data_IF_464386685077
#
_entry.id   IF_464386685077
#
_cell.length_a   1.000
_cell.length_b   1.000
_cell.length_c   1.000
_cell.angle_alpha   90.00
_cell.angle_beta   90.00
_cell.angle_gamma   90.00
#
_symmetry.space_group_name_H-M   'P 1'
#
loop_
_entity.id
_entity.type
_entity.pdbx_description
1 polymer ?
#
# COMPACT_ATOMS: atom_id res chain seq x y z
N UNK A 1 -18.75 -13.77 -9.04
CA UNK A 1 -18.15 -14.63 -8.29
C UNK A 1 -17.03 -15.31 -8.23
N UNK A 2 -16.63 -15.75 -7.13
CA UNK A 2 -14.90 -15.98 -6.73
C UNK A 2 -15.18 -17.52 -7.39
N UNK A 3 -16.34 -17.86 -7.92
CA UNK A 3 -16.07 -19.12 -8.57
C UNK A 3 -15.82 -19.26 -10.15
N UNK A 4 -16.01 -17.82 -10.74
CA UNK A 4 -16.38 -17.68 -12.05
C UNK A 4 -14.80 -17.34 -12.21
N UNK A 5 -14.07 -16.63 -11.18
CA UNK A 5 -12.98 -15.71 -11.66
C UNK A 5 -11.80 -16.82 -11.12
N UNK A 6 -11.42 -17.66 -11.69
CA UNK A 6 -10.49 -19.15 -11.71
C UNK A 6 -9.42 -18.11 -11.98
N UNK A 7 -8.27 -18.09 -11.26
CA UNK A 7 -7.10 -17.36 -11.00
C UNK A 7 -7.19 -15.84 -11.09
N UNK A 8 -8.10 -15.07 -10.36
CA UNK A 8 -8.91 -13.63 -10.35
C UNK A 8 -7.55 -13.25 -8.80
N UNK A 9 -7.83 -11.71 -9.03
CA UNK A 9 -6.79 -10.95 -8.22
C UNK A 9 -7.69 -9.78 -7.87
N UNK A 10 -7.89 -9.45 -6.81
CA UNK A 10 -7.98 -8.31 -5.85
C UNK A 10 -7.55 -7.24 -5.54
N UNK A 11 -7.37 -6.34 -5.42
CA UNK A 11 -5.98 -5.47 -4.76
C UNK A 11 -7.18 -4.32 -4.02
N UNK A 12 -6.35 -3.85 -3.13
CA UNK A 12 -7.19 -2.97 -2.23
C UNK A 12 -5.82 -2.26 -1.27
N UNK A 13 -6.39 -0.99 -1.48
CA UNK A 13 -5.39 0.39 -1.04
C UNK A 13 -5.14 0.60 0.49
N UNK A 14 -4.39 0.21 1.21
CA UNK A 14 -4.12 0.80 2.55
C UNK A 14 -2.98 2.38 2.26
N UNK A 15 -2.53 2.59 3.61
CA UNK A 15 -1.41 3.32 3.84
C UNK A 15 -0.32 2.98 4.65
N UNK A 16 1.29 3.52 5.25
CA UNK A 16 1.87 3.57 5.57
C UNK A 16 1.51 4.06 7.28
N UNK A 17 0.58 4.91 6.82
CA UNK A 17 -0.41 4.72 8.20
C UNK A 17 -0.79 3.84 9.09
N UNK A 18 -1.48 3.11 8.65
CA UNK A 18 -1.83 1.51 8.78
C UNK A 18 -0.98 0.77 10.48
N UNK A 19 0.25 0.66 9.48
CA UNK A 19 1.38 0.21 11.04
C UNK A 19 2.33 1.26 10.77
N UNK A 20 2.23 2.23 10.57
CA UNK A 20 3.50 3.42 11.67
C UNK A 20 2.56 4.43 11.97
N UNK A 21 2.99 4.53 13.85
CA UNK A 21 2.30 5.66 14.46
C UNK A 21 2.46 6.69 14.10
N UNK A 22 1.48 7.76 13.22
CA UNK A 22 1.56 8.71 12.52
C UNK A 22 0.38 9.97 13.48
N UNK A 23 1.08 11.09 14.21
CA UNK A 23 0.68 12.06 14.81
C UNK A 23 -0.92 12.23 14.19
N UNK A 24 -1.54 12.61 14.71
CA UNK A 24 -3.18 12.91 13.96
C UNK A 24 -3.87 12.35 12.75
N UNK A 25 -3.74 10.61 13.01
CA UNK A 25 -3.41 9.73 12.24
C UNK A 25 -4.82 8.68 12.16
N UNK A 26 -5.17 9.16 13.42
CA UNK A 26 -6.28 7.95 14.40
C UNK A 26 -7.12 7.01 13.55
N UNK A 27 -7.91 8.30 12.61
CA UNK A 27 -9.09 8.15 12.13
C UNK A 27 -8.46 7.11 10.91
N UNK A 28 -7.87 7.30 9.80
CA UNK A 28 -7.20 7.06 8.92
C UNK A 28 -6.35 5.72 9.27
N UNK A 29 -5.55 5.75 10.50
CA UNK A 29 -4.76 4.69 10.55
C UNK A 29 -5.67 3.34 11.31
N UNK A 30 -7.16 3.52 11.96
CA UNK A 30 -8.20 2.45 11.91
C UNK A 30 -8.61 2.00 10.98
N UNK A 31 -9.12 3.10 9.39
CA UNK A 31 -9.61 2.47 8.76
C UNK A 31 -8.74 1.88 7.67
N UNK A 32 -7.39 2.21 7.56
CA UNK A 32 -6.48 1.29 6.48
C UNK A 32 -6.19 0.09 7.08
N UNK A 33 -6.08 -0.22 8.79
CA UNK A 33 -5.67 -1.56 9.26
C UNK A 33 -6.85 -2.05 9.24
N UNK A 34 -8.00 -1.76 9.27
CA UNK A 34 -9.31 -2.31 8.85
C UNK A 34 -9.60 -3.00 7.44
N UNK A 35 -8.95 -2.23 6.60
CA UNK A 35 -8.49 -3.10 5.20
C UNK A 35 -7.78 -4.14 5.32
N UNK A 36 -6.34 -3.39 5.88
CA UNK A 36 -5.69 -4.52 5.76
C UNK A 36 -5.84 -6.07 6.39
N UNK A 37 -7.05 -6.17 7.37
CA UNK A 37 -7.62 -7.28 8.28
C UNK A 37 -8.50 -7.68 7.71
N UNK A 38 -9.12 -6.95 7.15
CA UNK A 38 -10.15 -7.50 5.43
C UNK A 38 -9.42 -8.69 4.57
N UNK A 39 -8.37 -7.24 4.03
CA UNK A 39 -7.29 -8.41 2.74
C UNK A 39 -7.21 -9.80 3.20
N UNK A 40 -6.51 -9.93 4.98
CA UNK A 40 -6.42 -11.04 5.13
C UNK A 40 -7.19 -11.93 5.01
N UNK A 41 -8.59 -12.01 6.18
CA UNK A 41 -9.53 -12.55 6.09
C UNK A 41 -10.21 -13.40 4.32
N UNK A 42 -10.43 -11.90 3.66
CA UNK A 42 -11.08 -12.24 2.49
C UNK A 42 -9.95 -13.16 1.66
N UNK A 43 -8.59 -13.41 2.01
CA UNK A 43 -7.59 -14.31 1.04
C UNK A 43 -8.44 -15.50 1.51
N UNK A 44 -8.39 -15.62 3.23
CA UNK A 44 -8.18 -16.80 3.52
C UNK A 44 -10.07 -17.22 3.22
N UNK A 45 -10.61 -16.41 2.80
CA UNK A 45 -12.24 -17.20 2.72
C UNK A 45 -12.43 -17.58 0.67
N UNK A 46 -11.16 -16.95 0.10
CA UNK A 46 -11.76 -17.14 -1.25
C UNK A 46 -9.93 -18.19 -1.41
N UNK A 47 -9.36 -18.67 -0.81
CA UNK A 47 -7.89 -19.23 -1.56
C UNK A 47 -8.55 -20.58 -1.97
N UNK A 48 -9.43 -21.07 -1.83
CA UNK A 48 -9.66 -22.73 -2.20
C UNK A 48 -10.18 -22.29 -3.60
N UNK A 49 -10.94 -20.83 -3.55
CA UNK A 49 -11.55 -20.62 -5.31
C UNK A 49 -10.73 -19.73 -6.07
N UNK A 50 -9.26 -19.91 -5.70
CA UNK A 50 -8.18 -19.55 -6.45
C UNK A 50 -8.32 -17.77 -6.81
N UNK A 51 -8.57 -17.13 -5.83
CA UNK A 51 -9.18 -15.81 -6.01
C UNK A 51 -7.83 -14.90 -4.73
N UNK A 52 -7.41 -14.53 -5.49
CA UNK A 52 -6.04 -13.62 -4.16
C UNK A 52 -6.36 -12.39 -4.40
N UNK A 53 -6.23 -12.06 -2.48
CA UNK A 53 -6.98 -10.85 -2.35
C UNK A 53 -5.46 -9.92 -1.51
N UNK A 54 -4.69 -8.69 -2.13
CA UNK A 54 -3.66 -8.41 -1.67
C UNK A 54 -3.74 -6.49 -1.74
N UNK A 55 -3.53 -6.23 -0.79
CA UNK A 55 -3.14 -4.81 -0.60
C UNK A 55 -1.70 -3.93 -0.81
N UNK A 56 -1.36 -3.02 -0.75
CA UNK A 56 -0.64 -1.98 -1.16
C UNK A 56 -0.53 -0.88 -0.36
N UNK A 57 0.57 -0.29 0.66
CA UNK A 57 0.45 0.80 1.45
C UNK A 57 1.54 1.32 1.15
N UNK A 58 1.01 2.64 0.09
CA UNK A 58 1.68 3.30 -0.14
C UNK A 58 2.62 4.71 0.63
N UNK A 59 3.17 5.57 0.90
CA UNK A 59 3.43 6.57 1.65
C UNK A 59 2.94 8.00 1.04
N UNK A 60 3.18 8.80 1.07
CA UNK A 60 3.76 10.44 0.77
C UNK A 60 3.80 10.31 -0.63
N UNK A 61 2.57 10.74 -1.70
CA UNK A 61 3.05 10.64 -3.17
C UNK A 61 2.75 11.57 -3.87
N UNK A 62 2.88 11.66 -4.60
CA UNK A 62 3.11 13.17 -5.84
C UNK A 62 1.53 12.99 -6.78
N UNK A 63 0.57 13.31 -5.61
CA UNK A 63 -0.92 13.22 -6.65
C UNK A 63 -1.92 14.69 -6.17
N UNK A 64 -2.72 14.56 -6.86
CA UNK A 64 -4.18 15.64 -6.31
C UNK A 64 -4.13 15.80 -5.00
N UNK A 65 -3.67 14.58 -3.86
CA UNK A 65 -4.55 14.02 -2.59
C UNK A 65 -3.25 14.99 -1.73
N UNK A 66 -2.31 15.34 -2.62
CA UNK A 66 -1.03 15.53 -1.62
C UNK A 66 -0.53 16.78 -2.28
N UNK A 67 -1.28 17.39 -3.08
CA UNK A 67 -0.85 18.89 -3.16
C UNK A 67 -0.91 20.09 -2.12
N UNK A 68 -1.53 19.74 -1.30
CA UNK A 68 -1.69 20.62 -0.40
C UNK A 68 -0.28 20.83 0.86
N UNK A 69 -0.03 18.94 1.43
CA UNK A 69 1.35 18.53 2.06
C UNK A 69 2.51 19.45 1.09
N UNK A 70 2.24 19.12 0.04
CA UNK A 70 3.18 19.26 -1.07
C UNK A 70 3.32 20.27 -1.46
N UNK A 71 2.96 22.13 -1.06
CA UNK A 71 2.39 22.87 -1.51
C UNK A 71 3.92 23.88 -1.22
N UNK A 72 4.65 23.21 -0.80
CA UNK A 72 6.29 24.35 -0.65
C UNK A 72 7.83 23.45 -0.71
N UNK A 73 8.52 24.27 -1.02
CA UNK A 73 10.22 23.17 -1.02
C UNK A 73 10.12 23.16 0.05
N UNK A 74 10.37 23.86 1.11
CA UNK A 74 10.10 22.93 2.30
C UNK A 74 9.73 21.68 3.13
N UNK A 75 8.53 21.82 2.39
CA UNK A 75 7.64 20.52 2.87
C UNK A 75 8.01 19.65 1.67
N UNK A 76 8.16 19.29 0.98
CA UNK A 76 8.72 18.78 -0.37
C UNK A 76 10.19 18.65 0.53
N UNK A 77 11.18 18.84 0.85
CA UNK A 77 12.25 18.45 1.50
C UNK A 77 12.41 17.85 2.49
N UNK A 78 11.36 18.17 3.47
CA UNK A 78 10.97 17.29 5.06
C UNK A 78 10.23 15.82 4.40
N UNK A 79 9.11 16.06 3.11
CA UNK A 79 8.65 14.70 3.07
C UNK A 79 9.88 13.58 2.44
N UNK A 80 10.41 13.83 1.72
CA UNK A 80 11.53 13.49 1.01
C UNK A 80 12.53 13.03 2.55
N UNK A 81 12.97 13.43 3.23
CA UNK A 81 14.25 13.15 4.28
C UNK A 81 13.23 12.65 5.06
N UNK A 82 12.32 12.20 5.48
CA UNK A 82 11.71 11.46 5.85
C UNK A 82 11.88 9.64 5.70
N UNK A 83 11.79 9.93 4.33
CA UNK A 83 11.74 8.81 3.54
C UNK A 83 13.24 7.84 3.41
N UNK A 84 13.74 6.46 3.85
CA UNK A 84 15.36 6.06 4.08
C UNK A 84 16.04 6.29 2.72
N UNK A 85 14.71 5.78 1.24
CA UNK A 85 14.84 6.16 -0.24
C UNK A 85 14.92 7.48 -0.01
N UNK A 86 15.27 8.56 -0.12
CA UNK A 86 14.93 9.93 -0.31
C UNK A 86 14.22 10.89 -0.82
N UNK A 87 12.78 10.54 -1.71
CA UNK A 87 11.99 11.02 -2.74
C UNK A 87 10.44 10.94 -2.58
N UNK A 88 9.91 11.39 -3.28
CA UNK A 88 8.21 11.37 -3.07
C UNK A 88 7.91 10.66 -4.10
N UNK A 89 7.23 9.59 -3.73
CA UNK A 89 6.16 8.76 -4.37
C UNK A 89 5.97 9.07 -5.57
N UNK A 90 5.75 8.33 -6.77
CA UNK A 90 5.33 8.71 -8.11
C UNK A 90 4.01 7.70 -8.14
N UNK A 91 3.14 7.82 -9.10
CA UNK A 91 2.59 6.72 -10.00
C UNK A 91 3.28 5.36 -10.24
N UNK A 92 4.53 6.23 -11.16
CA UNK A 92 5.44 5.15 -11.68
C UNK A 92 6.32 4.01 -10.59
N UNK A 93 6.61 4.64 -9.30
CA UNK A 93 6.27 3.33 -8.06
C UNK A 93 5.52 2.80 -8.17
N UNK A 94 4.38 2.89 -8.13
CA UNK A 94 2.83 2.03 -7.80
C UNK A 94 2.88 0.59 -8.43
N UNK A 95 2.27 1.38 -9.63
CA UNK A 95 1.99 0.72 -10.76
C UNK A 95 2.50 -0.50 -11.56
N UNK A 96 3.89 -0.54 -11.48
CA UNK A 96 4.56 -1.81 -11.64
C UNK A 96 4.54 -3.25 -10.50
N UNK A 97 3.97 -2.85 -9.14
CA UNK A 97 3.54 -3.61 -8.09
C UNK A 97 2.19 -4.10 -8.28
N UNK A 98 1.16 -3.08 -8.69
CA UNK A 98 -0.60 -2.99 -9.02
C UNK A 98 -0.55 -4.26 -10.23
N UNK A 99 0.65 -3.59 -11.47
CA UNK A 99 0.68 -5.26 -12.71
C UNK A 99 0.85 -6.45 -12.32
N UNK A 100 1.88 -6.37 -11.30
CA UNK A 100 2.66 -7.70 -11.04
C UNK A 100 1.47 -8.31 -10.08
N UNK A 101 1.17 -7.46 -8.72
CA UNK A 101 0.18 -8.42 -7.97
C UNK A 101 -1.40 -8.75 -8.82
N UNK A 102 -1.80 -8.39 -10.15
CA UNK A 102 -2.99 -8.33 -10.99
C UNK A 102 -2.45 -9.71 -11.64
N UNK A 103 -1.33 -10.04 -12.28
CA UNK A 103 -1.03 -10.88 -13.34
C UNK A 103 -0.29 -12.32 -12.39
N UNK A 104 -0.22 -13.63 -13.16
CA UNK A 104 -0.54 -14.45 -12.87
C UNK A 104 1.34 -14.92 -12.37
N UNK A 105 1.97 -13.99 -12.61
CA UNK A 105 3.24 -13.95 -12.18
C UNK A 105 3.37 -13.91 -10.74
N UNK A 106 2.38 -13.33 -9.99
CA UNK A 106 2.17 -13.18 -8.48
C UNK A 106 0.88 -14.31 -8.09
N UNK A 107 1.02 -15.25 -8.58
CA UNK A 107 -0.17 -16.53 -8.36
C UNK A 107 -0.12 -17.25 -6.94
N UNK A 108 1.30 -16.95 -6.16
CA UNK A 108 1.60 -17.38 -5.48
C UNK A 108 1.14 -16.54 -3.95
N UNK A 109 0.97 -15.49 -4.31
CA UNK A 109 0.98 -14.11 -3.35
C UNK A 109 -0.77 -13.81 -2.77
N UNK A 110 -0.98 -14.11 -1.84
CA UNK A 110 -2.09 -13.32 -1.45
C UNK A 110 -2.18 -13.20 0.02
N UNK A 111 -2.97 -12.68 1.03
CA UNK A 111 -3.26 -12.02 2.00
C UNK A 111 -2.15 -11.11 2.81
N UNK A 112 -1.22 -10.59 1.53
CA UNK A 112 0.02 -9.67 1.38
C UNK A 112 -0.57 -8.34 1.72
N UNK A 113 0.17 -7.29 2.59
CA UNK A 113 0.44 -6.07 2.20
C UNK A 113 1.24 -5.60 2.12
N UNK A 114 1.93 -4.96 0.92
CA UNK A 114 3.14 -4.43 0.00
C UNK A 114 3.69 -3.18 0.65
N UNK A 115 4.49 -2.37 1.36
CA UNK A 115 4.61 -0.95 1.46
C UNK A 115 5.54 -0.41 0.59
N UNK A 116 5.08 0.27 -0.23
CA UNK A 116 6.19 0.99 -1.07
C UNK A 116 6.07 2.59 -0.43
N UNK A 117 7.34 2.71 0.22
CA UNK A 117 7.01 3.71 1.18
C UNK A 117 8.98 3.99 0.98
N UNK A 118 9.55 3.76 0.54
CA UNK A 118 10.94 3.57 0.74
C UNK A 118 11.86 3.59 1.81
N UNK A 119 10.91 2.68 2.86
CA UNK A 119 11.25 1.89 3.54
C UNK A 119 10.93 2.39 5.13
N UNK A 120 10.26 3.50 4.82
CA UNK A 120 9.82 4.56 5.72
C UNK A 120 9.42 3.54 7.18
N UNK A 121 8.55 2.77 6.64
CA UNK A 121 7.67 1.85 8.12
C UNK A 121 8.41 0.70 8.49
N UNK A 122 9.49 0.79 8.09
CA UNK A 122 10.51 -0.81 8.67
C UNK A 122 12.00 -0.70 8.85
N UNK A 123 12.01 0.25 8.20
CA UNK A 123 13.94 0.68 8.37
C UNK A 123 14.39 2.36 9.10
N UNK A 124 15.45 2.03 9.99
CA UNK A 124 15.98 2.77 10.17
C UNK A 124 17.33 3.57 9.71
N UNK A 125 17.65 4.29 8.66
CA UNK A 125 18.81 4.14 8.04
C UNK A 125 20.27 4.57 8.95
N UNK A 126 21.09 5.13 8.75
CA UNK A 126 22.60 5.66 9.63
C UNK A 126 22.38 6.99 9.03
#
# INVERSE_FOLDING_TARGET
>A
SAKRMKNGSALFFSSVAASLGLSNHEVISAAKSGIEGFVRSSAATYSKDNLRVNAIAPSIMDSNMSKKILSSEQAVEISKSMHPIPKIGTYDDILPVVRWLMSDDAEWVTGQTINIDGGLSKIKPR
#
